data_IF_628187129437
#
_entry.id   IF_628187129437
#
_cell.length_a   1.000
_cell.length_b   1.000
_cell.length_c   1.000
_cell.angle_alpha   90.00
_cell.angle_beta   90.00
_cell.angle_gamma   90.00
#
_symmetry.space_group_name_H-M   'P 1'
#
loop_
_entity.id
_entity.type
_entity.pdbx_description
1 polymer ?
#
# COMPACT_ATOMS: atom_id res chain seq x y z
N UNK A 1 -3.90 -26.97 7.74
CA UNK A 1 -3.76 -25.84 8.43
C UNK A 1 -3.12 -24.89 8.30
N UNK A 2 -1.97 -24.99 6.57
CA UNK A 2 -1.86 -23.62 6.22
C UNK A 2 -2.93 -22.78 5.97
N UNK A 3 -4.24 -22.59 5.42
CA UNK A 3 -5.32 -22.09 4.89
C UNK A 3 -5.90 -21.91 6.36
N UNK A 4 -5.52 -22.11 7.14
CA UNK A 4 -6.68 -21.35 8.37
C UNK A 4 -5.35 -20.44 9.29
N UNK A 5 -4.34 -20.90 9.17
CA UNK A 5 -3.48 -19.60 9.52
C UNK A 5 -3.07 -18.67 8.86
N UNK A 6 -3.34 -18.95 7.14
CA UNK A 6 -3.44 -17.44 6.36
C UNK A 6 -4.55 -16.86 6.52
N UNK A 7 -5.57 -17.38 6.67
CA UNK A 7 -6.99 -16.67 6.77
C UNK A 7 -7.04 -15.72 8.12
N UNK A 8 -6.39 -16.68 9.20
CA UNK A 8 -6.06 -16.06 10.50
C UNK A 8 -5.24 -14.55 10.41
N UNK A 9 -4.12 -14.83 9.96
CA UNK A 9 -3.26 -13.49 9.50
C UNK A 9 -3.67 -12.41 8.55
N UNK A 10 -4.41 -12.76 7.71
CA UNK A 10 -5.09 -11.96 6.76
C UNK A 10 -6.41 -11.06 7.75
N UNK A 11 -7.20 -11.88 8.51
CA UNK A 11 -7.77 -10.72 9.74
C UNK A 11 -7.61 -10.09 10.55
N UNK A 12 -6.08 -10.93 11.32
CA UNK A 12 -4.96 -10.21 12.15
C UNK A 12 -4.70 -8.41 11.57
N UNK A 13 -4.54 -8.52 9.90
CA UNK A 13 -3.48 -7.27 9.66
C UNK A 13 -4.71 -6.84 8.90
N UNK A 14 -5.48 -6.91 8.52
CA UNK A 14 -6.77 -6.20 8.29
C UNK A 14 -6.58 -4.99 8.36
N UNK A 15 -6.88 -4.71 9.96
CA UNK A 15 -7.15 -3.17 11.04
C UNK A 15 -5.84 -2.37 10.74
N UNK A 16 -4.55 -3.30 10.31
CA UNK A 16 -3.35 -2.18 11.02
C UNK A 16 -3.16 -1.17 10.41
N UNK A 17 -3.76 -1.31 8.97
CA UNK A 17 -3.33 -0.19 7.87
C UNK A 17 -4.35 1.30 8.60
N UNK A 18 -5.30 0.72 8.59
CA UNK A 18 -6.67 2.49 9.23
C UNK A 18 -6.37 1.92 10.56
N UNK A 19 -5.58 1.45 11.58
CA UNK A 19 -5.20 1.70 13.05
C UNK A 19 -4.03 3.11 12.56
N UNK A 20 -2.91 2.58 11.64
CA UNK A 20 -1.76 3.51 11.53
C UNK A 20 -2.12 5.25 11.05
N UNK A 21 -3.28 4.58 10.10
CA UNK A 21 -3.73 6.11 9.39
C UNK A 21 -4.29 6.96 10.65
N UNK A 22 -5.40 6.58 10.82
CA UNK A 22 -5.65 7.12 12.54
C UNK A 22 -4.81 7.65 13.54
N UNK A 23 -4.02 6.61 14.21
CA UNK A 23 -2.64 7.78 14.76
C UNK A 23 -1.98 8.57 14.63
N UNK A 24 -1.81 8.03 12.73
CA UNK A 24 -0.56 9.41 12.33
C UNK A 24 -2.16 10.56 11.81
N UNK A 25 -3.21 10.73 11.79
CA UNK A 25 -4.06 11.90 11.69
C UNK A 25 -4.15 12.47 13.16
N UNK A 26 -4.02 11.62 14.19
CA UNK A 26 -3.95 12.16 15.74
C UNK A 26 -2.88 12.94 16.34
N UNK A 27 -1.61 12.64 15.51
CA UNK A 27 -0.34 13.24 15.90
C UNK A 27 0.19 14.20 15.10
N UNK A 28 -0.49 14.38 13.64
CA UNK A 28 0.22 15.16 12.74
C UNK A 28 -0.84 16.40 12.36
N UNK A 29 -0.67 17.50 12.41
CA UNK A 29 -1.44 18.49 11.82
C UNK A 29 -1.83 18.48 10.27
N UNK A 30 -2.47 18.93 10.27
CA UNK A 30 -3.45 19.15 8.62
C UNK A 30 -2.41 19.47 7.58
N UNK A 31 -1.25 20.11 7.72
CA UNK A 31 -0.55 20.63 6.54
C UNK A 31 0.77 19.68 6.97
N UNK A 32 0.85 18.58 7.83
CA UNK A 32 2.26 17.45 7.95
C UNK A 32 1.73 15.88 7.68
N UNK A 33 0.04 15.79 7.46
CA UNK A 33 -0.51 14.67 7.54
C UNK A 33 -0.32 14.21 6.44
N UNK A 34 0.16 14.74 5.32
CA UNK A 34 0.29 14.73 3.92
C UNK A 34 1.88 13.60 3.77
N UNK A 35 2.80 14.57 4.22
CA UNK A 35 4.26 13.53 4.15
C UNK A 35 4.09 12.32 5.42
N UNK A 36 3.57 12.33 6.13
CA UNK A 36 3.30 11.61 7.09
C UNK A 36 2.72 10.00 6.78
N UNK A 37 1.61 10.41 5.97
CA UNK A 37 1.02 9.31 5.35
C UNK A 37 1.80 8.99 4.35
N UNK A 38 2.69 9.81 3.26
CA UNK A 38 3.69 9.48 2.20
C UNK A 38 4.74 8.41 2.86
N UNK A 39 4.92 8.68 3.88
CA UNK A 39 6.26 7.94 4.59
C UNK A 39 5.63 6.75 4.86
N UNK A 40 4.93 6.63 5.93
CA UNK A 40 4.21 5.29 5.59
C UNK A 40 3.59 4.56 5.11
N UNK A 41 3.19 5.10 4.01
CA UNK A 41 2.75 4.33 2.83
C UNK A 41 4.19 3.43 1.85
N UNK A 42 5.43 4.49 2.26
CA UNK A 42 6.69 4.05 1.79
C UNK A 42 6.75 3.06 2.40
N UNK A 43 7.12 2.14 3.57
CA UNK A 43 6.97 1.28 4.39
C UNK A 43 7.06 0.17 3.77
N UNK A 44 6.08 0.21 3.22
CA UNK A 44 5.19 -1.40 2.67
C UNK A 44 5.88 -1.73 1.39
N UNK A 45 7.03 -0.43 0.49
CA UNK A 45 8.03 -0.99 -0.29
C UNK A 45 9.28 -1.60 0.23
N UNK A 46 9.63 -0.59 1.29
CA UNK A 46 10.56 -0.95 2.00
C UNK A 46 10.76 -2.60 2.63
N UNK A 47 9.14 -2.95 3.35
CA UNK A 47 9.41 -4.19 3.80
C UNK A 47 9.22 -5.23 3.00
N UNK A 48 8.67 -4.67 1.25
CA UNK A 48 8.90 -5.72 0.10
C UNK A 48 10.22 -5.67 0.34
N UNK A 49 11.30 -4.55 -0.32
CA UNK A 49 12.81 -4.58 -0.61
C UNK A 49 13.32 -5.72 0.45
N UNK A 50 13.35 -5.31 2.16
CA UNK A 50 14.11 -5.73 2.85
C UNK A 50 13.92 -7.32 2.56
N UNK A 51 12.83 -7.56 2.75
CA UNK A 51 12.23 -9.33 3.25
C UNK A 51 12.43 -9.90 1.70
N UNK A 52 12.71 -9.67 0.33
CA UNK A 52 13.35 -9.90 -0.61
C UNK A 52 14.70 -10.30 -0.56
N UNK A 53 15.34 -9.31 -0.22
CA UNK A 53 16.67 -9.34 -0.10
C UNK A 53 17.43 -10.56 1.22
N UNK A 54 16.66 -10.86 2.35
CA UNK A 54 17.58 -11.36 3.24
C UNK A 54 16.49 -13.07 3.31
N UNK A 55 15.38 -13.00 3.08
CA UNK A 55 14.20 -14.42 3.16
C UNK A 55 15.00 -15.50 2.22
N UNK A 56 15.35 -15.45 0.68
CA UNK A 56 15.95 -16.38 -0.21
C UNK A 56 17.21 -17.12 0.44
N UNK A 57 17.85 -15.93 0.60
CA UNK A 57 19.31 -16.12 1.49
C UNK A 57 19.21 -17.14 2.98
N UNK A 58 18.49 -16.66 3.72
CA UNK A 58 18.18 -17.76 4.81
C UNK A 58 17.48 -18.80 4.51
N UNK A 59 16.86 -18.60 3.83
CA UNK A 59 15.89 -20.54 3.06
C UNK A 59 16.76 -21.17 2.29
N UNK A 60 17.78 -20.68 1.85
CA UNK A 60 18.35 -21.48 0.84
C UNK A 60 19.61 -21.98 2.31
N UNK A 61 19.96 -21.24 2.82
CA UNK A 61 21.33 -21.76 3.81
C UNK A 61 20.49 -22.40 4.98
N UNK A 62 19.82 -22.23 5.77
CA UNK A 62 18.72 -22.32 7.05
C UNK A 62 17.34 -23.43 6.98
N UNK A 63 17.01 -23.40 5.47
CA UNK A 63 15.85 -23.69 5.59
C UNK A 63 14.46 -22.61 5.65
N UNK A 64 13.63 -23.38 4.93
CA UNK A 64 11.94 -22.13 4.87
C UNK A 64 11.51 -21.87 6.39
N UNK A 65 11.53 -22.72 7.49
CA UNK A 65 11.23 -22.27 8.79
C UNK A 65 11.99 -20.99 8.90
N UNK A 66 13.23 -21.40 8.97
CA UNK A 66 14.29 -20.30 9.88
C UNK A 66 13.95 -18.84 9.05
N UNK A 67 13.46 -19.20 7.47
CA UNK A 67 13.32 -17.84 7.08
C UNK A 67 12.12 -17.12 7.29
N UNK A 68 10.82 -17.96 7.77
CA UNK A 68 9.78 -17.37 8.40
C UNK A 68 10.13 -16.92 9.97
N UNK A 69 10.64 -17.65 10.60
CA UNK A 69 10.95 -17.04 12.24
C UNK A 69 11.50 -16.02 12.34
N UNK A 70 12.89 -15.64 11.27
CA UNK A 70 13.45 -14.36 11.22
C UNK A 70 12.78 -13.15 10.37
N UNK A 71 11.59 -13.65 9.61
CA UNK A 71 10.72 -12.63 9.39
C UNK A 71 9.73 -12.03 10.36
N UNK A 72 9.38 -13.40 11.02
CA UNK A 72 8.08 -12.81 12.44
C UNK A 72 8.74 -11.90 13.53
N UNK A 73 10.25 -12.09 13.80
CA UNK A 73 10.97 -11.18 14.54
C UNK A 73 11.02 -10.00 14.17
N UNK A 74 10.90 -9.30 13.56
CA UNK A 74 10.82 -7.83 12.75
C UNK A 74 9.41 -7.03 13.23
N UNK A 75 8.29 -7.71 13.58
CA UNK A 75 7.15 -6.98 13.83
C UNK A 75 7.19 -7.34 15.30
N UNK A 76 7.95 -8.26 15.55
CA UNK A 76 8.22 -8.39 17.68
C UNK A 76 8.77 -7.26 17.99
N UNK A 77 9.84 -6.79 17.15
CA UNK A 77 10.85 -6.11 17.51
C UNK A 77 10.12 -4.38 17.47
N UNK A 78 9.35 -4.17 16.71
CA UNK A 78 8.24 -3.02 16.06
C UNK A 78 7.87 -2.80 17.32
N UNK A 79 6.44 -3.96 17.66
CA UNK A 79 5.31 -4.10 18.65
C UNK A 79 6.21 -3.43 20.00
N UNK A 80 7.48 -4.21 19.95
CA UNK A 80 7.50 -3.23 21.43
C UNK A 80 8.03 -1.80 21.39
N UNK A 81 9.13 -1.66 20.19
CA UNK A 81 9.20 -0.30 20.04
C UNK A 81 8.41 0.22 19.91
N UNK A 82 7.12 0.31 19.52
CA UNK A 82 5.93 0.71 19.30
C UNK A 82 5.42 1.15 21.00
N UNK A 83 5.20 -0.01 21.65
CA UNK A 83 5.01 -0.65 23.16
C UNK A 83 5.85 1.05 23.92
N UNK A 84 6.72 1.09 24.04
CA UNK A 84 7.56 2.36 24.38
C UNK A 84 7.56 3.71 23.87
N UNK A 85 7.31 3.52 22.66
CA UNK A 85 7.80 4.92 22.02
C UNK A 85 5.85 5.76 21.92
N UNK A 86 5.11 4.48 21.35
CA UNK A 86 3.84 4.79 21.10
C UNK A 86 2.89 5.70 22.39
N UNK A 87 2.50 6.83 22.52
CA UNK A 87 1.98 7.79 23.62
C UNK A 87 0.36 8.11 22.34
N UNK A 88 -0.83 8.16 24.13
CA UNK A 88 -1.86 8.91 23.83
C UNK A 88 -1.38 10.23 23.13
N UNK A 89 -2.48 10.55 22.29
CA UNK A 89 -2.76 11.88 21.37
C UNK A 89 -3.08 12.57 23.03
N UNK A 90 -2.58 13.56 22.51
CA UNK A 90 -2.61 14.85 23.41
C UNK A 90 -4.08 15.34 24.12
N UNK A 91 -4.85 15.38 25.32
CA UNK A 91 -6.26 16.00 25.58
C UNK A 91 -6.91 17.12 24.39
N UNK A 92 -5.74 18.16 23.83
CA UNK A 92 -5.75 19.30 23.07
C UNK A 92 -6.48 18.75 21.56
N UNK A 93 -4.88 17.74 21.13
CA UNK A 93 -5.64 17.09 20.27
C UNK A 93 -6.78 16.28 19.63
N UNK A 94 -7.24 15.69 20.60
CA UNK A 94 -8.39 14.45 20.66
C UNK A 94 -9.70 16.23 20.63
N UNK A 95 -9.64 17.32 21.38
CA UNK A 95 -10.67 17.94 21.83
C UNK A 95 -10.74 18.47 20.17
N UNK A 96 -9.34 19.04 19.82
CA UNK A 96 -9.57 19.49 18.15
C UNK A 96 -10.44 18.50 17.45
N UNK A 97 -9.90 17.17 17.41
CA UNK A 97 -10.61 15.91 16.39
C UNK A 97 -12.12 15.98 16.81
N UNK A 98 -12.73 16.08 18.05
CA UNK A 98 -14.01 16.16 18.50
C UNK A 98 -14.75 17.66 18.02
N UNK A 99 -13.71 18.29 17.81
CA UNK A 99 -14.61 19.86 17.45
C UNK A 99 -14.58 19.96 15.84
N UNK A 100 -13.75 19.45 15.39
CA UNK A 100 -13.57 19.63 13.86
C UNK A 100 -14.73 17.77 13.44
N UNK A 101 -14.85 16.90 14.14
CA UNK A 101 -16.09 15.92 13.68
C UNK A 101 -16.95 16.46 13.81
N UNK A 102 -17.46 17.34 15.20
CA UNK A 102 -18.71 18.08 15.13
C UNK A 102 -19.04 19.04 14.30
N UNK A 103 -18.09 19.68 13.94
CA UNK A 103 -18.64 21.04 12.70
C UNK A 103 -18.22 20.44 11.34
N UNK A 104 -17.92 19.09 10.96
CA UNK A 104 -18.13 18.07 9.70
C UNK A 104 -19.55 17.90 9.95
N UNK A 105 -20.02 17.25 11.05
CA UNK A 105 -21.45 16.68 11.27
C UNK A 105 -22.39 17.85 11.31
N UNK A 106 -22.12 18.73 11.62
CA UNK A 106 -23.28 20.08 11.88
C UNK A 106 -23.12 20.57 10.17
N UNK A 107 -22.35 20.64 9.62
CA UNK A 107 -22.38 21.74 7.97
C UNK A 107 -22.57 20.30 7.09
N UNK A 108 -22.86 19.48 7.56
CA UNK A 108 -23.33 18.24 6.90
C UNK A 108 -25.08 18.49 6.98
N UNK A 109 -25.98 18.41 7.91
CA UNK A 109 -27.37 18.10 8.67
C UNK A 109 -27.84 17.00 9.09
N UNK A 110 -26.62 16.01 9.23
CA UNK A 110 -26.48 14.27 9.52
C UNK A 110 -26.17 14.27 10.85
N UNK A 111 -27.51 14.24 11.43
CA UNK A 111 -27.77 12.82 12.33
C UNK A 111 -27.22 11.53 12.39
N UNK A 112 -26.72 10.71 13.12
CA UNK A 112 -25.44 9.79 12.97
C UNK A 112 -26.50 8.54 11.55
N UNK A 113 -25.86 9.22 10.59
CA UNK A 113 -26.04 7.99 9.56
C UNK A 113 -26.06 6.53 9.71
N UNK A 114 -27.23 5.55 9.59
CA UNK A 114 -26.51 4.50 9.19
C UNK A 114 -25.66 3.72 8.77
N UNK A 115 -24.90 2.73 9.46
CA UNK A 115 -23.67 2.01 8.39
C UNK A 115 -24.35 2.12 6.68
N UNK A 116 -25.32 1.38 6.99
CA UNK A 116 -25.80 0.78 5.42
C UNK A 116 -26.12 1.72 4.84
N UNK A 117 -27.04 3.08 4.98
CA UNK A 117 -26.59 4.63 4.21
C UNK A 117 -25.88 5.37 3.75
N UNK A 118 -24.54 4.64 4.68
CA UNK A 118 -22.84 5.18 4.34
C UNK A 118 -23.13 4.66 3.39
N UNK A 119 -22.82 3.25 2.90
CA UNK A 119 -22.56 2.49 2.18
C UNK A 119 -23.32 2.48 1.00
N UNK A 120 -24.42 2.86 1.07
CA UNK A 120 -25.00 3.01 0.08
C UNK A 120 -24.85 4.01 -0.78
N UNK A 121 -24.67 5.09 -0.06
CA UNK A 121 -23.80 6.57 -0.84
C UNK A 121 -22.57 6.64 -1.35
N UNK A 122 -21.74 5.75 -0.79
CA UNK A 122 -20.61 5.59 -1.17
C UNK A 122 -21.12 4.43 -2.82
N UNK A 123 -21.51 3.55 -2.50
CA UNK A 123 -21.72 2.71 -3.93
C UNK A 123 -22.63 3.69 -4.71
N UNK A 124 -23.71 4.72 -4.55
CA UNK A 124 -24.08 4.93 -5.75
C UNK A 124 -23.30 6.05 -6.05
N UNK A 125 -22.38 6.45 -5.43
CA UNK A 125 -21.01 7.53 -6.12
C UNK A 125 -20.21 7.02 -7.33
N UNK A 126 -20.81 6.84 -8.54
CA UNK A 126 -19.84 7.10 -10.26
C UNK A 126 -18.49 6.80 -9.82
N UNK A 127 -18.04 7.90 -9.57
CA UNK A 127 -16.64 8.31 -9.44
C UNK A 127 -16.01 7.39 -8.27
N UNK A 128 -16.54 7.01 -7.38
CA UNK A 128 -16.15 5.99 -6.35
C UNK A 128 -15.78 4.37 -6.78
N UNK A 129 -16.90 4.12 -7.65
CA UNK A 129 -17.25 2.73 -8.12
C UNK A 129 -16.43 2.41 -8.99
N UNK A 130 -16.06 3.39 -9.75
CA UNK A 130 -15.08 3.24 -10.92
C UNK A 130 -13.49 3.22 -10.27
N UNK A 131 -13.46 3.84 -9.19
CA UNK A 131 -12.11 4.11 -8.31
C UNK A 131 -12.18 2.56 -7.82
N UNK A 132 -13.27 2.43 -7.29
CA UNK A 132 -13.29 0.84 -6.32
C UNK A 132 -12.52 -0.36 -7.69
N UNK A 133 -13.41 -0.65 -8.43
CA UNK A 133 -13.36 -1.10 -9.77
C UNK A 133 -11.65 -1.13 -10.01
N UNK A 134 -11.17 -0.39 -10.77
CA UNK A 134 -9.98 -0.18 -10.79
C UNK A 134 -8.74 -0.42 -9.66
N UNK A 135 -8.76 0.31 -8.51
CA UNK A 135 -7.89 0.15 -7.37
C UNK A 135 -8.00 -1.40 -7.10
N UNK A 136 -9.22 -2.71 -7.38
CA UNK A 136 -9.28 -4.23 -7.36
C UNK A 136 -8.67 -4.44 -8.08
N UNK A 137 -8.88 -4.55 -9.19
CA UNK A 137 -7.80 -4.98 -10.31
C UNK A 137 -6.52 -4.68 -10.24
N UNK A 138 -6.15 -3.38 -10.09
CA UNK A 138 -4.76 -2.87 -10.15
C UNK A 138 -4.09 -3.76 -8.82
N UNK A 139 -4.69 -3.69 -7.35
CA UNK A 139 -3.64 -3.93 -6.40
C UNK A 139 -4.07 -5.56 -6.07
N UNK A 140 -5.01 -6.67 -7.16
CA UNK A 140 -4.96 -7.59 -7.37
C UNK A 140 -3.82 -8.00 -7.81
N UNK A 141 -4.13 -7.54 -9.06
CA UNK A 141 -2.38 -7.39 -9.71
C UNK A 141 -0.88 -7.23 -9.23
N UNK A 142 -0.94 -6.46 -8.39
CA UNK A 142 0.26 -5.84 -7.57
C UNK A 142 0.23 -7.19 -7.07
N UNK A 143 -0.40 -7.41 -5.96
CA UNK A 143 0.11 -8.83 -5.11
C UNK A 143 0.10 -9.85 -5.91
N UNK A 144 -0.85 -10.28 -7.30
CA UNK A 144 -0.41 -11.49 -7.82
C UNK A 144 1.23 -11.42 -8.61
N UNK A 145 1.75 -10.34 -8.69
CA UNK A 145 3.07 -9.97 -9.23
C UNK A 145 4.25 -10.16 -7.95
N UNK A 146 3.62 -9.62 -6.61
CA UNK A 146 4.81 -9.26 -5.65
C UNK A 146 4.54 -11.21 -4.93
N UNK A 147 3.20 -11.53 -5.23
CA UNK A 147 3.44 -13.47 -4.86
C UNK A 147 4.39 -14.02 -5.87
N UNK A 148 4.24 -13.99 -6.85
CA UNK A 148 4.46 -14.95 -7.84
C UNK A 148 5.64 -14.54 -9.01
N UNK A 149 5.85 -13.51 -8.39
CA UNK A 149 7.52 -13.21 -9.62
C UNK A 149 8.26 -14.06 -9.39
N UNK A 150 8.97 -14.61 -7.83
CA UNK A 150 9.88 -14.77 -7.66
C UNK A 150 9.98 -16.69 -8.19
N UNK A 151 8.72 -17.15 -8.00
CA UNK A 151 8.28 -18.43 -8.37
C UNK A 151 8.75 -18.61 -10.21
N UNK A 152 7.74 -17.79 -10.57
CA UNK A 152 8.19 -17.51 -12.37
C UNK A 152 9.46 -17.46 -12.45
N UNK A 153 10.52 -16.62 -11.85
CA UNK A 153 12.05 -16.10 -12.27
C UNK A 153 12.41 -17.68 -11.73
N UNK A 154 12.12 -18.87 -10.84
CA UNK A 154 13.27 -19.59 -10.54
C UNK A 154 12.65 -20.70 -11.38
N UNK A 155 11.19 -20.71 -11.82
CA UNK A 155 11.04 -22.28 -12.46
C UNK A 155 10.85 -21.95 -14.22
N UNK A 156 10.66 -20.60 -14.58
CA UNK A 156 10.31 -20.73 -16.06
C UNK A 156 12.00 -20.18 -16.44
N UNK A 157 12.44 -19.44 -15.68
CA UNK A 157 14.02 -18.81 -16.44
C UNK A 157 14.73 -19.75 -15.30
N UNK A 158 14.97 -20.83 -14.64
CA UNK A 158 16.09 -21.60 -13.79
C UNK A 158 16.78 -20.83 -13.04
N UNK A 159 16.91 -19.72 -12.73
CA UNK A 159 17.19 -18.50 -11.81
C UNK A 159 17.46 -19.02 -10.12
N UNK A 160 18.36 -18.77 -9.46
CA UNK A 160 18.42 -18.93 -8.10
C UNK A 160 17.43 -18.35 -7.36
N UNK A 161 16.77 -19.12 -6.02
CA UNK A 161 15.89 -18.20 -5.20
C UNK A 161 16.60 -16.46 -4.51
N UNK A 162 17.71 -16.59 -5.01
CA UNK A 162 18.84 -15.66 -4.54
C UNK A 162 18.73 -14.50 -5.53
N UNK A 163 18.62 -14.83 -6.56
CA UNK A 163 18.96 -13.97 -7.31
C UNK A 163 17.55 -13.72 -8.15
N UNK A 164 16.09 -14.18 -7.88
CA UNK A 164 15.01 -13.87 -7.83
C UNK A 164 14.52 -12.82 -6.68
N UNK A 165 15.02 -13.17 -5.39
CA UNK A 165 15.10 -12.32 -4.54
C UNK A 165 15.58 -10.82 -4.68
N UNK A 166 16.63 -10.93 -5.08
CA UNK A 166 17.36 -9.61 -5.32
C UNK A 166 16.85 -8.99 -6.75
N UNK A 167 16.27 -9.24 -7.57
CA UNK A 167 15.74 -8.46 -8.67
C UNK A 167 14.13 -8.31 -7.93
N UNK A 168 13.58 -8.79 -7.19
CA UNK A 168 12.60 -8.70 -6.21
C UNK A 168 13.03 -6.89 -5.32
N UNK A 169 13.91 -7.48 -4.81
CA UNK A 169 14.49 -5.79 -3.81
C UNK A 169 14.68 -4.80 -4.83
N UNK A 170 15.07 -4.92 -5.86
CA UNK A 170 15.37 -3.71 -7.22
C UNK A 170 14.00 -3.18 -6.91
N UNK A 171 12.68 -4.07 -7.70
CA UNK A 171 11.66 -4.05 -8.20
C UNK A 171 11.10 -2.85 -6.72
N UNK A 172 10.79 -3.94 -5.61
CA UNK A 172 10.69 -2.71 -4.22
C UNK A 172 11.54 -1.40 -3.84
N UNK A 173 12.60 -1.38 -4.07
CA UNK A 173 13.39 -0.08 -4.44
C UNK A 173 12.55 0.69 -5.11
N UNK A 174 12.75 0.41 -6.43
CA UNK A 174 11.95 1.75 -7.24
C UNK A 174 10.54 1.72 -7.08
N UNK A 175 9.90 1.04 -6.55
CA UNK A 175 8.62 1.75 -5.99
C UNK A 175 8.10 2.36 -4.74
N UNK A 176 9.46 2.04 -3.45
CA UNK A 176 9.82 2.79 -2.86
C UNK A 176 10.27 4.63 -3.19
N UNK A 177 10.50 4.85 -4.13
CA UNK A 177 11.42 6.04 -4.59
C UNK A 177 10.12 6.34 -5.62
N UNK A 178 9.24 5.59 -6.04
CA UNK A 178 7.81 5.93 -7.30
C UNK A 178 7.09 6.45 -6.93
N UNK A 179 6.63 5.62 -5.33
CA UNK A 179 5.08 6.53 -4.84
C UNK A 179 5.34 8.01 -4.34
N UNK A 180 6.77 8.20 -3.55
CA UNK A 180 6.70 9.88 -3.01
C UNK A 180 6.30 10.73 -4.54
N UNK A 181 7.48 10.20 -5.40
CA UNK A 181 7.66 11.34 -6.92
C UNK A 181 6.41 11.39 -7.67
N UNK A 182 5.83 10.63 -7.73
CA UNK A 182 4.42 10.68 -8.34
C UNK A 182 3.26 11.25 -7.67
N UNK A 183 3.48 11.32 -5.92
CA UNK A 183 2.35 12.47 -5.59
C UNK A 183 3.16 13.84 -5.53
N UNK A 184 4.70 13.96 -5.72
CA UNK A 184 5.17 15.39 -6.10
C UNK A 184 4.77 15.65 -7.37
N UNK A 185 4.89 14.50 -8.25
CA UNK A 185 4.60 14.79 -9.56
C UNK A 185 2.86 15.20 -10.05
N UNK A 186 2.22 14.59 -9.53
CA UNK A 186 0.71 15.12 -9.35
C UNK A 186 0.37 16.56 -9.00
N UNK A 187 0.90 17.14 -8.12
CA UNK A 187 0.79 18.21 -7.67
C UNK A 187 1.50 19.45 -8.78
N UNK A 188 2.72 19.19 -9.57
CA UNK A 188 3.35 19.98 -10.09
C UNK A 188 2.88 20.25 -10.94
N UNK A 189 2.30 18.85 -11.99
CA UNK A 189 2.32 19.21 -13.53
C UNK A 189 0.47 19.09 -13.40
N UNK A 190 0.21 19.84 -14.68
CA UNK A 190 -0.87 20.98 -15.43
C UNK A 190 -2.10 19.69 -15.97
N UNK A 191 -1.69 18.38 -15.28
CA UNK A 191 -2.52 17.50 -15.46
C UNK A 191 -3.79 16.98 -14.46
N UNK A 192 -4.74 16.48 -14.95
CA UNK A 192 -6.19 15.85 -13.70
C UNK A 192 -5.68 15.20 -13.16
N UNK A 193 -5.31 14.76 -11.74
CA UNK A 193 -5.02 13.57 -11.21
C UNK A 193 -6.14 12.54 -11.60
N UNK A 194 -7.34 12.41 -12.43
CA UNK A 194 -7.30 11.53 -12.71
C UNK A 194 -6.51 10.84 -14.00
N UNK A 195 -6.86 11.95 -14.87
CA UNK A 195 -5.95 11.33 -16.12
C UNK A 195 -4.50 10.83 -15.69
N UNK A 196 -3.57 11.68 -14.93
CA UNK A 196 -2.69 10.91 -14.15
C UNK A 196 -2.28 9.41 -13.44
N UNK A 197 -3.36 8.82 -12.85
CA UNK A 197 -4.28 8.00 -12.25
C UNK A 197 -4.27 6.42 -13.43
N UNK A 198 -5.19 7.00 -14.57
CA UNK A 198 -5.63 6.23 -15.88
C UNK A 198 -3.95 5.82 -16.59
N UNK A 199 -3.23 6.62 -16.38
CA UNK A 199 -1.82 6.85 -17.19
C UNK A 199 -1.00 5.74 -16.60
N UNK A 200 -1.18 6.08 -15.43
CA UNK A 200 0.14 4.89 -14.89
C UNK A 200 -0.66 3.61 -14.62
N UNK A 201 -1.91 4.13 -14.49
CA UNK A 201 -2.86 2.31 -14.48
C UNK A 201 -2.00 1.47 -15.94
N UNK A 202 -2.49 2.34 -16.82
CA UNK A 202 -2.62 1.83 -18.39
C UNK A 202 -0.54 1.42 -18.97
N UNK A 203 0.55 2.01 -17.79
CA UNK A 203 1.35 1.12 -18.17
C UNK A 203 1.60 0.72 -17.51
N UNK A 204 0.85 0.12 -16.50
CA UNK A 204 1.23 -1.03 -15.20
C UNK A 204 1.29 -2.30 -16.51
N UNK A 205 0.29 -2.29 -17.14
CA UNK A 205 0.14 -3.85 -18.06
C UNK A 205 1.17 -3.67 -19.10
N UNK A 206 1.86 -2.69 -20.03
CA UNK A 206 3.21 -2.85 -20.77
C UNK A 206 4.45 -3.12 -19.86
N UNK A 207 4.08 -2.71 -18.98
CA UNK A 207 5.37 -3.21 -18.07
C UNK A 207 5.25 -4.73 -17.54
N UNK A 208 4.36 -4.97 -17.34
CA UNK A 208 4.32 -6.99 -16.76
C UNK A 208 4.43 -7.51 -17.93
N UNK A 209 3.86 -6.77 -19.14
CA UNK A 209 4.52 -7.71 -20.50
C UNK A 209 5.80 -7.66 -20.63
N UNK A 210 6.19 -6.80 -20.53
CA UNK A 210 7.89 -6.64 -20.45
C UNK A 210 8.48 -7.43 -19.71
N UNK A 211 7.92 -7.57 -18.43
CA UNK A 211 8.82 -8.52 -17.43
C UNK A 211 8.37 -9.83 -17.28
N UNK A 212 7.49 -10.32 -17.71
CA UNK A 212 7.20 -11.55 -18.11
C UNK A 212 7.91 -11.59 -19.96
N UNK A 213 7.84 -11.01 -20.92
CA UNK A 213 8.17 -11.55 -22.06
C UNK A 213 9.72 -11.89 -21.88
N UNK A 214 10.85 -11.33 -20.84
CA UNK A 214 11.81 -10.98 -20.05
C UNK A 214 13.00 -12.62 -20.48
N UNK A 215 13.27 -12.98 -21.28
CA UNK A 215 13.67 -14.48 -21.69
C UNK A 215 15.85 -14.39 -20.61
N UNK A 216 16.14 -13.18 -20.75
CA UNK A 216 17.41 -12.94 -20.21
C UNK A 216 17.40 -12.27 -18.95
N UNK A 217 17.89 -13.48 -18.07
CA UNK A 217 17.97 -12.81 -16.85
C UNK A 217 18.45 -11.60 -16.57
N UNK A 218 19.50 -11.03 -17.07
CA UNK A 218 20.53 -9.82 -16.74
C UNK A 218 19.42 -8.89 -16.43
N UNK A 219 18.22 -8.62 -18.14
CA UNK A 219 17.60 -7.95 -18.42
C UNK A 219 16.67 -7.34 -17.10
N UNK A 220 15.95 -9.01 -16.03
CA UNK A 220 15.43 -8.58 -14.84
C UNK A 220 15.59 -7.65 -14.07
N UNK A 221 16.84 -7.61 -13.87
CA UNK A 221 17.23 -5.85 -13.19
C UNK A 221 17.35 -4.89 -13.99
N UNK A 222 16.31 -4.46 -15.12
CA UNK A 222 15.96 -3.38 -15.71
C UNK A 222 14.17 -3.44 -15.90
N UNK A 223 13.80 -4.56 -16.28
CA UNK A 223 12.67 -5.15 -16.62
C UNK A 223 11.69 -4.93 -15.00
N UNK A 224 12.28 -5.33 -14.11
CA UNK A 224 12.03 -5.37 -12.18
C UNK A 224 11.71 -4.17 -11.95
N UNK A 225 12.61 -3.19 -12.14
CA UNK A 225 12.60 -2.12 -11.17
C UNK A 225 11.25 -1.17 -12.32
N UNK A 226 11.28 -0.89 -13.77
CA UNK A 226 10.34 -0.74 -14.43
C UNK A 226 8.46 -1.30 -13.57
N UNK A 227 8.77 -2.45 -13.55
CA UNK A 227 7.28 -3.37 -13.13
C UNK A 227 6.98 -2.57 -11.72
N UNK A 228 7.57 -2.76 -10.73
CA UNK A 228 7.94 -2.21 -9.63
C UNK A 228 7.32 -0.40 -9.50
N UNK A 229 7.75 -0.11 -10.29
CA UNK A 229 7.48 1.47 -10.72
C UNK A 229 5.99 1.03 -11.40
N UNK A 230 5.55 0.76 -11.95
CA UNK A 230 4.13 0.58 -12.46
C UNK A 230 3.27 -0.23 -11.78
N UNK A 231 3.89 -0.94 -10.70
CA UNK A 231 2.85 -1.73 -9.99
C UNK A 231 2.37 -1.32 -8.56
N UNK A 232 3.13 -0.03 -8.39
CA UNK A 232 3.00 0.65 -7.03
C UNK A 232 2.20 2.26 -7.18
N UNK A 233 2.82 3.33 -8.71
CA UNK A 233 2.68 4.32 -8.62
C UNK A 233 1.48 5.00 -8.63
N UNK A 234 0.00 3.87 -8.96
CA UNK A 234 -1.02 3.99 -8.85
C UNK A 234 -1.80 4.31 -7.78
N UNK A 235 -1.11 3.66 -6.54
CA UNK A 235 -1.75 3.58 -4.83
C UNK A 235 -1.62 4.63 -4.48
N UNK A 236 -1.12 5.92 -5.28
CA UNK A 236 -1.07 6.71 -4.47
C UNK A 236 -1.76 7.63 -4.58
N UNK A 237 -2.01 7.98 -6.42
CA UNK A 237 -2.86 8.75 -6.94
C UNK A 237 -4.49 7.97 -6.21
N UNK A 238 -4.55 6.50 -6.54
CA UNK A 238 -6.29 6.44 -6.22
C UNK A 238 -6.56 6.70 -4.99
N UNK A 239 -5.40 6.67 -4.02
CA UNK A 239 -5.88 7.13 -2.38
C UNK A 239 -6.49 8.53 -2.45
N UNK A 240 -5.58 9.19 -2.66
CA UNK A 240 -5.74 10.50 -3.45
C UNK A 240 -7.01 11.11 -3.83
N UNK A 241 -7.45 9.93 -4.78
CA UNK A 241 -8.94 10.32 -5.58
C UNK A 241 -9.93 10.09 -4.85
N UNK A 242 -9.65 8.52 -4.08
CA UNK A 242 -10.83 8.38 -3.40
C UNK A 242 -10.99 9.22 -1.76
N UNK A 243 -10.17 10.16 -1.29
CA UNK A 243 -10.12 10.54 -0.50
C UNK A 243 -10.99 11.82 -0.98
N UNK A 244 -10.54 12.03 -1.95
CA UNK A 244 -11.53 13.80 -2.52
C UNK A 244 -13.16 13.53 -2.97
N UNK A 245 -13.24 12.34 -3.68
CA UNK A 245 -13.82 12.17 -4.41
C UNK A 245 -15.36 11.58 -2.90
N UNK A 246 -14.70 11.69 -1.79
CA UNK A 246 -15.77 10.99 -0.08
C UNK A 246 -15.97 12.42 -0.03
N UNK A 247 -17.45 12.49 0.46
CA UNK A 247 -17.92 13.39 1.62
C UNK A 247 -16.56 13.14 2.43
N UNK A 248 -16.35 14.65 3.63
CA UNK A 248 -15.70 14.68 4.70
C UNK A 248 -15.76 13.67 5.83
N UNK A 249 -16.99 13.50 5.85
CA UNK A 249 -17.58 12.29 6.59
C UNK A 249 -17.33 11.08 6.74
N UNK A 250 -17.14 10.67 5.50
CA UNK A 250 -17.01 9.49 4.74
C UNK A 250 -15.69 9.05 4.76
N UNK A 251 -14.71 10.03 4.61
CA UNK A 251 -13.31 9.78 3.86
C UNK A 251 -12.40 8.62 4.45
N UNK A 252 -12.75 8.12 6.18
CA UNK A 252 -11.98 6.95 6.62
C UNK A 252 -12.93 5.81 6.54
N UNK A 253 -14.45 5.61 5.75
CA UNK A 253 -14.86 4.51 5.93
C UNK A 253 -14.71 3.98 4.29
N UNK A 254 -14.62 5.18 3.50
CA UNK A 254 -14.07 5.29 1.80
C UNK A 254 -12.86 4.27 1.61
N UNK A 255 -11.87 5.00 2.53
CA UNK A 255 -10.25 4.40 2.15
C UNK A 255 -10.33 3.32 2.85
N UNK A 256 -10.73 3.07 3.78
CA UNK A 256 -10.69 1.54 4.16
C UNK A 256 -11.36 0.41 3.54
#
# INVERSE_FOLDING_TARGET
MAWGLRFLLGVMSGPVQASCLSAIGDHFGPNQRGAAVGIFMSCTSFGITTVNLYAPYVATHYGWQTAFLATAILPLVVLVLCYFTVRKPSAEILAQREAEASEAAAKLGVGQTSLVENLKHIISNRNIRCLAIAGFFATGTTWGVTQWANLYMVKQLGVTAIYAGQVMSVFGTAALIAKPTIGILSDILPIKKNHLAALVMFLFGPALILFASTSNPNMLFVTGPILGIGAFMHSALTNALVVQSAAPHLRGTTAG
#
